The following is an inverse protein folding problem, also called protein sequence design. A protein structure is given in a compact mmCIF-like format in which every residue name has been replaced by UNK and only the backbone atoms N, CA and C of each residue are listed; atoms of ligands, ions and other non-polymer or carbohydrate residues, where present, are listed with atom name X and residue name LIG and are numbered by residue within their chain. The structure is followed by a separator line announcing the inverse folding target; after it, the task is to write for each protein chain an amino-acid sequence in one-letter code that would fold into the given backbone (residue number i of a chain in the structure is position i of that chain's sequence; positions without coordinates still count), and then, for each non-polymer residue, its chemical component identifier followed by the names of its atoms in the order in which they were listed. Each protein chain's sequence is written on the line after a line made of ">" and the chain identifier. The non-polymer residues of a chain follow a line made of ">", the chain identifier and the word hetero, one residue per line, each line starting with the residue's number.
data_IF_500313967133
#
_entry.id   IF_500313967133
#
_cell.length_a   1.000
_cell.length_b   1.000
_cell.length_c   1.000
_cell.angle_alpha   90.00
_cell.angle_beta   90.00
_cell.angle_gamma   90.00
#
_symmetry.space_group_name_H-M   'P 1'
#
loop_
_entity.id
_entity.type
_entity.pdbx_description
1 polymer ?
#
# COMPACT_ATOMS: atom_id res chain seq x y z
N UNK A 1 30.63 -15.68 2.65
CA UNK A 1 29.51 -14.68 1.70
C UNK A 1 28.58 -14.31 2.45
N UNK A 2 28.34 -12.86 3.46
CA UNK A 2 27.30 -12.88 4.38
C UNK A 2 26.52 -11.74 3.45
N UNK A 3 25.04 -12.15 4.04
CA UNK A 3 24.11 -11.07 4.02
C UNK A 3 23.43 -10.30 4.08
N UNK A 4 24.47 -9.89 2.48
CA UNK A 4 23.65 -8.52 1.75
C UNK A 4 22.25 -8.09 1.49
N UNK A 5 21.29 -9.27 2.01
CA UNK A 5 20.07 -9.50 1.14
C UNK A 5 18.94 -9.25 2.78
N UNK A 6 19.22 -9.42 3.64
CA UNK A 6 19.24 -9.45 5.28
C UNK A 6 19.19 -7.95 5.54
N UNK A 7 20.06 -7.41 5.25
CA UNK A 7 20.61 -5.98 5.75
C UNK A 7 19.38 -5.07 5.22
N UNK A 8 19.38 -5.12 4.08
CA UNK A 8 18.64 -4.24 2.95
C UNK A 8 17.11 -4.26 3.22
N UNK A 9 16.63 -5.01 3.43
CA UNK A 9 15.46 -5.08 4.10
C UNK A 9 14.96 -4.87 5.70
N UNK A 10 15.90 -5.17 6.46
CA UNK A 10 15.80 -4.97 7.71
C UNK A 10 16.12 -2.88 7.88
N UNK A 11 16.81 -2.51 6.61
CA UNK A 11 17.19 -1.00 6.36
C UNK A 11 15.57 0.16 5.99
N UNK A 12 15.41 -1.03 5.06
CA UNK A 12 13.66 -0.40 4.34
C UNK A 12 13.02 -0.30 5.36
N UNK A 13 12.57 -1.77 6.11
CA UNK A 13 11.53 -1.19 7.15
C UNK A 13 11.81 -0.08 8.27
N UNK A 14 13.26 -0.08 8.51
CA UNK A 14 13.52 1.09 9.65
C UNK A 14 13.20 2.34 9.20
N UNK A 15 13.44 2.53 7.77
CA UNK A 15 12.82 3.64 6.96
C UNK A 15 11.23 4.40 7.17
N UNK A 16 10.61 2.84 6.45
CA UNK A 16 9.52 3.31 6.71
C UNK A 16 8.63 3.01 7.97
N UNK A 17 9.30 2.47 9.31
CA UNK A 17 8.64 3.39 10.08
C UNK A 17 9.05 4.20 10.70
N UNK A 18 9.89 4.82 10.57
CA UNK A 18 10.58 6.36 10.80
C UNK A 18 9.58 7.11 9.81
N UNK A 19 9.53 7.14 8.51
CA UNK A 19 8.15 7.53 7.88
C UNK A 19 6.61 7.49 8.32
N UNK A 20 6.42 6.41 8.62
CA UNK A 20 5.50 5.87 8.91
C UNK A 20 5.06 7.14 10.85
N UNK A 21 6.06 6.95 11.82
CA UNK A 21 5.52 7.53 13.24
C UNK A 21 6.25 9.51 12.67
N UNK A 22 6.64 9.74 11.83
CA UNK A 22 6.78 11.27 11.35
C UNK A 22 5.83 11.47 10.94
N UNK A 23 4.64 10.66 9.76
CA UNK A 23 3.10 10.77 9.40
C UNK A 23 2.53 10.66 10.58
N UNK A 24 2.40 9.85 11.16
CA UNK A 24 1.48 10.06 12.62
C UNK A 24 1.82 10.80 13.30
N UNK A 25 2.55 11.81 13.80
CA UNK A 25 3.01 12.76 14.71
C UNK A 25 2.43 13.92 14.34
N UNK A 26 2.04 14.13 12.72
CA UNK A 26 1.67 15.11 12.19
C UNK A 26 0.09 15.27 12.13
N UNK A 27 -0.35 14.10 12.30
CA UNK A 27 -2.09 14.38 12.83
C UNK A 27 -1.81 14.61 14.17
N UNK A 28 -3.02 15.81 14.15
CA UNK A 28 -3.13 16.08 15.74
C UNK A 28 -4.10 15.28 15.97
N UNK A 29 -4.71 15.30 17.69
CA UNK A 29 -5.33 14.50 18.46
C UNK A 29 -7.00 14.59 17.27
N UNK A 30 -7.11 13.79 15.78
CA UNK A 30 -8.22 14.27 15.69
C UNK A 30 -9.47 13.30 15.79
N UNK A 31 -10.32 13.53 16.82
CA UNK A 31 -11.73 12.68 17.08
C UNK A 31 -12.20 12.36 15.68
N UNK A 32 -11.94 11.81 15.28
CA UNK A 32 -12.62 11.09 13.56
C UNK A 32 -12.99 9.50 13.84
N UNK A 33 -14.52 9.80 13.11
CA UNK A 33 -15.41 8.41 13.21
C UNK A 33 -14.18 7.17 12.27
N UNK A 34 -14.30 6.33 13.37
CA UNK A 34 -13.30 5.06 12.94
C UNK A 34 -13.84 4.20 11.94
N UNK A 35 -13.85 4.62 10.71
CA UNK A 35 -13.95 4.07 9.56
C UNK A 35 -13.06 2.65 9.02
N UNK A 36 -13.61 1.69 9.64
CA UNK A 36 -13.11 0.18 9.92
C UNK A 36 -13.53 -0.96 9.26
N UNK A 37 -13.53 -0.89 7.69
CA UNK A 37 -13.74 -1.94 6.80
C UNK A 37 -13.72 -2.97 7.70
N UNK A 38 -14.32 -4.49 7.25
CA UNK A 38 -14.25 -5.89 7.35
C UNK A 38 -12.68 -5.98 6.77
N UNK A 39 -12.49 -5.77 5.65
CA UNK A 39 -10.95 -6.29 5.07
C UNK A 39 -10.39 -4.71 4.80
N UNK A 40 -9.48 -4.35 5.28
CA UNK A 40 -9.16 -3.05 4.29
C UNK A 40 -8.01 -3.87 3.04
N UNK A 41 -7.30 -5.01 2.77
CA UNK A 41 -7.18 -5.63 2.12
C UNK A 41 -7.98 -5.93 0.84
N UNK A 42 -8.96 -6.20 1.13
CA UNK A 42 -10.34 -6.58 0.34
C UNK A 42 -10.76 -5.09 -0.63
N UNK A 43 -10.59 -4.18 0.08
CA UNK A 43 -10.94 -2.40 -0.38
C UNK A 43 -9.61 -1.74 -1.39
N UNK A 44 -8.30 -2.26 -0.98
CA UNK A 44 -7.51 -2.40 -1.56
C UNK A 44 -7.12 -2.91 -2.82
N UNK A 45 -7.64 -3.86 -2.79
CA UNK A 45 -7.91 -5.34 -4.04
C UNK A 45 -8.76 -5.13 -5.04
N UNK A 46 -10.14 -4.57 -4.47
CA UNK A 46 -10.89 -4.26 -5.70
C UNK A 46 -11.12 -2.73 -6.14
N UNK A 47 -10.25 -2.07 -4.97
CA UNK A 47 -10.67 0.13 -5.50
C UNK A 47 -9.28 0.28 -5.87
N UNK A 48 -8.35 -0.20 -4.97
CA UNK A 48 -7.07 0.68 -5.65
C UNK A 48 -6.48 1.26 -7.09
N UNK A 49 -6.94 2.47 -7.63
CA UNK A 49 -6.07 2.54 -9.09
C UNK A 49 -4.44 2.23 -9.10
N UNK A 50 -4.12 1.50 -9.25
CA UNK A 50 -2.49 1.09 -9.44
C UNK A 50 -1.96 2.09 -10.59
N UNK A 51 -2.60 3.20 -11.42
CA UNK A 51 -2.02 4.13 -11.96
C UNK A 51 -1.70 5.16 -11.26
N UNK A 52 -1.70 5.67 -9.91
CA UNK A 52 -1.60 6.42 -9.28
C UNK A 52 -0.40 6.33 -8.91
N UNK A 53 0.50 5.35 -8.75
CA UNK A 53 1.99 5.35 -8.31
C UNK A 53 2.49 4.28 -9.17
N UNK A 54 4.30 4.63 -9.19
CA UNK A 54 4.93 3.27 -10.05
C UNK A 54 5.11 2.34 -9.51
N UNK A 55 4.75 0.94 -9.52
CA UNK A 55 4.89 -0.20 -9.28
C UNK A 55 5.76 -1.20 -10.36
N UNK A 56 6.10 -2.70 -10.45
CA UNK A 56 6.16 -3.39 -11.14
C UNK A 56 5.14 -3.95 -11.94
N UNK A 57 3.84 -3.26 -11.58
CA UNK A 57 2.64 -3.63 -11.97
C UNK A 57 2.02 -3.02 -13.33
N UNK A 58 2.65 -1.29 -13.12
CA UNK A 58 2.39 -0.69 -14.05
C UNK A 58 2.26 -0.90 -15.54
N UNK A 59 3.64 -1.41 -16.17
CA UNK A 59 3.40 -2.55 -17.30
C UNK A 59 1.75 -2.71 -17.56
N UNK A 60 1.42 -3.20 -16.67
CA UNK A 60 0.21 -4.31 -16.68
C UNK A 60 -1.19 -4.14 -16.77
N UNK A 61 -1.05 -2.32 -16.42
CA UNK A 61 -2.55 -1.47 -15.84
C UNK A 61 -2.99 -0.99 -17.83
N UNK A 62 -3.95 -0.94 -17.89
CA UNK A 62 -4.88 -0.08 -18.54
C UNK A 62 -5.89 0.68 -18.39
N UNK A 63 -6.62 1.32 -19.24
CA UNK A 63 -7.76 2.17 -19.28
C UNK A 63 -8.93 1.14 -18.35
N UNK A 64 -8.76 -0.19 -18.79
CA UNK A 64 -9.99 -0.99 -18.44
C UNK A 64 -9.58 -2.31 -17.26
N UNK A 65 -8.26 -1.76 -16.96
CA UNK A 65 -7.60 -3.25 -15.67
C UNK A 65 -6.63 -2.56 -14.94
N UNK A 66 -7.30 -1.91 -14.27
CA UNK A 66 -5.85 -1.04 -13.36
C UNK A 66 -6.21 -1.28 -11.53
N UNK A 67 -6.68 -2.35 -11.24
CA UNK A 67 -7.02 -2.79 -9.72
C UNK A 67 -6.12 -3.62 -9.76
N UNK A 68 -5.82 -4.29 -8.57
CA UNK A 68 -5.22 -6.12 -8.44
C UNK A 68 -6.43 -7.34 -8.68
N UNK A 69 -7.58 -6.48 -8.59
CA UNK A 69 -8.70 -7.61 -8.50
C UNK A 69 -8.64 -8.04 -10.52
N UNK A 70 -8.44 -6.61 -11.13
CA UNK A 70 -8.70 -6.81 -12.68
C UNK A 70 -7.13 -7.55 -13.21
N UNK A 71 -6.05 -7.41 -12.49
CA UNK A 71 -5.07 -7.94 -12.73
C UNK A 71 -4.67 -9.35 -12.77
N UNK A 72 -4.81 -10.02 -11.71
CA UNK A 72 -4.21 -10.90 -10.82
C UNK A 72 -5.24 -11.90 -9.99
N UNK A 73 -6.74 -11.78 -10.28
CA UNK A 73 -7.50 -12.31 -9.53
C UNK A 73 -7.41 -13.77 -8.66
N UNK A 74 -7.20 -14.63 -9.27
CA UNK A 74 -6.72 -15.85 -9.26
C UNK A 74 -5.60 -15.75 -8.14
N UNK A 75 -4.48 -14.83 -8.11
CA UNK A 75 -3.20 -15.28 -7.38
C UNK A 75 -3.20 -14.18 -6.37
N UNK A 76 -3.94 -13.08 -6.27
CA UNK A 76 -3.97 -11.97 -4.98
C UNK A 76 -4.24 -13.04 -3.99
N UNK A 77 -3.86 -12.09 -2.63
CA UNK A 77 -4.35 -12.71 -1.74
C UNK A 77 -4.36 -11.55 -0.77
N UNK A 78 -5.88 -11.46 0.01
CA UNK A 78 -5.81 -10.23 1.37
C UNK A 78 -6.51 -10.83 2.06
N UNK A 79 -5.89 -10.04 3.55
CA UNK A 79 -6.13 -9.82 4.83
C UNK A 79 -6.79 -8.87 5.24
N UNK A 80 -7.22 -9.12 6.75
CA UNK A 80 -7.95 -7.98 7.20
C UNK A 80 -7.07 -6.29 6.56
N UNK A 81 -5.21 -6.61 6.65
CA UNK A 81 -4.95 -5.19 6.80
C UNK A 81 -3.97 -5.26 5.35
N UNK A 82 -3.95 -6.19 4.68
CA UNK A 82 -2.73 -6.11 3.43
C UNK A 82 -3.59 -7.18 2.48
N UNK A 83 -2.94 -6.52 1.15
CA UNK A 83 -3.66 -7.25 -0.20
C UNK A 83 -2.00 -7.66 -0.74
N UNK A 84 -1.67 -8.19 -1.01
CA UNK A 84 -0.65 -8.78 -1.43
C UNK A 84 -0.83 -10.30 -2.84
N UNK A 85 0.27 -10.21 -4.03
CA UNK A 85 0.70 -10.91 -4.97
C UNK A 85 1.94 -12.09 -4.79
N UNK A 86 2.01 -13.08 -4.89
CA UNK A 86 3.19 -14.04 -5.21
C UNK A 86 3.26 -14.52 -6.70
N UNK A 87 4.23 -14.04 -7.30
CA UNK A 87 4.29 -15.17 -8.76
C UNK A 87 5.79 -15.73 -8.31
N UNK A 88 5.99 -16.38 -9.42
CA UNK A 88 7.44 -16.82 -9.81
C UNK A 88 8.90 -15.77 -9.52
N UNK A 89 7.91 -14.52 -10.23
CA UNK A 89 9.26 -13.31 -10.34
C UNK A 89 9.12 -12.16 -9.55
N UNK A 90 7.74 -12.29 -8.77
CA UNK A 90 7.71 -10.78 -8.34
C UNK A 90 6.97 -10.95 -6.78
N UNK A 91 7.06 -10.01 -6.26
CA UNK A 91 6.41 -10.09 -4.90
C UNK A 91 6.17 -8.89 -4.61
N UNK A 92 5.04 -8.54 -4.69
CA UNK A 92 3.82 -7.17 -4.50
C UNK A 92 2.55 -6.99 -3.39
N UNK A 93 2.93 -6.29 -2.29
CA UNK A 93 2.29 -6.27 -1.24
C UNK A 93 1.74 -4.51 -1.04
N UNK A 94 0.75 -4.13 -0.46
CA UNK A 94 0.00 -3.45 0.42
C UNK A 94 -0.55 -4.07 1.75
N UNK A 95 -0.18 -3.09 2.56
CA UNK A 95 -0.66 -3.22 4.12
C UNK A 95 -1.20 -1.35 4.83
N UNK A 96 -1.94 -1.43 4.97
CA UNK A 96 -2.73 -0.47 5.77
C UNK A 96 -1.98 -0.22 6.75
N UNK A 97 -1.13 0.48 7.32
CA UNK A 97 -0.47 0.47 9.17
C UNK A 97 -1.11 1.31 9.92
N UNK A 98 -2.14 2.34 9.03
CA UNK A 98 -2.91 3.33 10.13
C UNK A 98 -4.03 3.92 9.39
N UNK A 99 -4.92 4.25 10.01
CA UNK A 99 -6.35 4.90 9.24
C UNK A 99 -6.56 6.31 10.11
N UNK A 100 -6.13 7.20 9.50
CA UNK A 100 -6.47 8.39 10.42
C UNK A 100 -6.63 9.76 9.45
N UNK A 101 -7.04 10.94 9.69
CA UNK A 101 -7.31 11.99 9.59
C UNK A 101 -6.18 12.57 9.21
N UNK A 102 -5.08 12.62 7.75
CA UNK A 102 -4.32 12.98 7.80
C UNK A 102 -4.01 14.42 7.25
N UNK A 103 -5.21 15.31 6.93
CA UNK A 103 -5.47 15.89 6.06
C UNK A 103 -6.22 17.41 7.20
N UNK A 104 -6.52 17.11 8.09
CA UNK A 104 -7.85 17.67 8.63
C UNK A 104 -9.42 18.01 8.43
N UNK A 105 -9.53 17.12 7.22
CA UNK A 105 -11.18 17.24 6.98
C UNK A 105 -11.67 16.44 7.37
N UNK A 106 -11.95 15.22 8.54
CA UNK A 106 -12.53 14.58 9.31
C UNK A 106 -13.22 13.08 8.52
N UNK A 107 -12.59 12.74 7.67
CA UNK A 107 -12.18 11.78 6.91
C UNK A 107 -11.12 10.84 7.39
N UNK A 108 -11.48 9.78 7.68
CA UNK A 108 -10.17 8.91 7.63
C UNK A 108 -9.09 8.85 6.55
N UNK A 109 -8.17 8.87 6.37
CA UNK A 109 -6.94 8.60 4.95
C UNK A 109 -6.03 7.17 5.54
N UNK A 110 -6.06 6.35 4.94
CA UNK A 110 -4.93 5.32 5.02
C UNK A 110 -3.60 5.68 4.63
N UNK A 111 -2.19 5.36 5.85
CA UNK A 111 -1.36 5.20 5.61
C UNK A 111 -0.54 4.05 5.21
N UNK A 112 -0.29 3.75 4.44
CA UNK A 112 0.26 2.36 3.50
C UNK A 112 1.55 1.84 3.24
N UNK A 113 1.65 0.88 3.54
CA UNK A 113 3.49 0.27 3.05
C UNK A 113 3.53 -0.11 1.86
N UNK A 114 4.18 0.22 0.83
CA UNK A 114 4.14 -0.98 -0.64
C UNK A 114 5.47 -1.38 0.01
N UNK A 115 5.49 -2.74 -0.35
CA UNK A 115 6.29 -3.63 -1.02
C UNK A 115 6.48 -4.16 -2.19
N UNK A 116 7.22 -3.94 -3.13
CA UNK A 116 7.23 -4.29 -4.38
C UNK A 116 8.79 -4.65 -5.55
N UNK A 117 9.15 -5.90 -5.51
CA UNK A 117 10.02 -6.49 -5.65
C UNK A 117 10.68 -7.74 -6.29
N UNK A 118 11.39 -7.63 -7.25
CA UNK A 118 11.92 -8.47 -8.10
C UNK A 118 12.21 -9.86 -7.52
N UNK A 119 12.27 -11.25 -7.62
CA UNK A 119 12.63 -12.50 -6.74
C UNK A 119 14.15 -12.44 -7.71
N UNK A 120 14.06 -11.88 -9.08
CA UNK A 120 15.57 -11.89 -9.45
C UNK A 120 15.74 -10.97 -9.77
N UNK A 121 16.95 -10.50 -9.92
CA UNK A 121 17.86 -8.78 -9.96
C UNK A 121 17.60 -7.77 -8.88
N UNK A 122 18.01 -6.62 -9.35
CA UNK A 122 17.92 -5.72 -8.33
C UNK A 122 16.80 -4.85 -8.21
N UNK A 123 15.73 -5.06 -8.62
CA UNK A 123 14.51 -4.61 -8.53
C UNK A 123 13.64 -4.09 -7.77
N UNK A 124 13.47 -3.24 -6.51
CA UNK A 124 12.89 -3.17 -5.26
C UNK A 124 12.71 -2.05 -5.07
N UNK A 125 11.14 -1.85 -4.76
CA UNK A 125 10.74 -0.32 -4.36
C UNK A 125 10.04 -0.74 -3.10
N UNK A 126 10.40 0.14 -2.10
CA UNK A 126 9.78 -0.07 -0.77
C UNK A 126 9.18 1.62 -0.37
N UNK A 127 7.98 2.16 -0.24
CA UNK A 127 7.13 3.29 0.01
C UNK A 127 6.52 3.63 0.99
N UNK A 128 6.09 4.41 1.64
CA UNK A 128 4.97 5.06 2.18
C UNK A 128 4.24 5.64 1.53
N UNK A 129 3.04 4.94 1.18
CA UNK A 129 2.02 6.01 0.45
C UNK A 129 0.63 6.27 0.87
N UNK A 130 -0.03 7.35 0.82
CA UNK A 130 -1.24 7.71 1.64
C UNK A 130 -2.64 7.81 0.87
N UNK A 131 -3.33 6.92 0.87
CA UNK A 131 -4.55 7.52 0.65
C UNK A 131 -5.70 8.26 0.94
N UNK A 132 -6.32 9.48 0.74
CA UNK A 132 -6.80 10.06 0.88
C UNK A 132 -8.43 10.13 1.10
N UNK A 133 -9.32 10.34 1.54
CA UNK A 133 -10.50 10.01 1.86
C UNK A 133 -11.28 8.97 1.49
N UNK A 134 -10.61 7.47 1.80
CA UNK A 134 -11.56 6.68 1.30
C UNK A 134 -12.74 5.87 1.69
N UNK A 135 -13.62 6.79 2.40
CA UNK A 135 -14.43 6.50 2.87
C UNK A 135 -15.35 6.88 1.76
N UNK A 136 -15.78 5.54 1.20
CA UNK A 136 -16.52 5.37 0.08
C UNK A 136 -16.42 4.25 -1.02
N UNK A 137 -17.22 3.84 -1.93
CA UNK A 137 -17.74 3.28 -2.87
C UNK A 137 -16.41 3.53 -4.10
N UNK A 138 -16.14 4.92 -4.13
CA UNK A 138 -15.38 4.90 -5.45
C UNK A 138 -14.00 4.20 -5.72
N UNK A 139 -13.11 4.55 -6.52
CA UNK A 139 -11.97 4.40 -6.50
C UNK A 139 -10.80 4.92 -5.15
N UNK A 140 -10.26 4.05 -5.07
CA UNK A 140 -8.86 4.60 -4.22
C UNK A 140 -7.95 5.00 -4.91
N UNK A 141 -7.45 6.16 -4.45
CA UNK A 141 -6.21 6.94 -5.12
C UNK A 141 -5.08 6.79 -3.81
N UNK A 142 -3.94 6.59 -4.57
CA UNK A 142 -2.88 6.60 -3.48
C UNK A 142 -1.46 7.64 -4.08
N UNK A 143 -0.88 8.18 -3.10
CA UNK A 143 0.18 8.99 -3.70
C UNK A 143 1.81 8.81 -2.83
N UNK A 144 2.98 8.75 -3.02
CA UNK A 144 3.60 8.99 -2.17
C UNK A 144 3.48 9.90 -0.94
N UNK A 145 3.38 9.56 0.12
CA UNK A 145 3.48 10.22 1.21
C UNK A 145 4.51 11.19 1.55
#
# INVERSE_FOLDING_TARGET
>A
MLAEGVDNRTVAGDYLLCASVAALNQSEEAGGIQYSPESYGKQLMDRLDLRCFPSSLGPRVTDKQYTLADLESEAVHHSRYRVGFDSKNWHFALEVVAATDLNDNGQDDWLLWLVDEAKTGNYRNYDLLVAYDVEGSGSIQAEPF
#
